data_IF_828468013744
#
_entry.id   IF_828468013744
#
_cell.length_a   1.000
_cell.length_b   1.000
_cell.length_c   1.000
_cell.angle_alpha   90.00
_cell.angle_beta   90.00
_cell.angle_gamma   90.00
#
_symmetry.space_group_name_H-M   'P 1'
#
loop_
_entity.id
_entity.type
_entity.pdbx_description
1 polymer ?
#
# COMPACT_ATOMS: atom_id res chain seq x y z
N UNK A 1 1.25 1.97 15.94
CA UNK A 1 0.50 2.05 15.00
C UNK A 1 1.29 1.28 13.41
N UNK A 2 1.21 0.05 13.11
CA UNK A 2 2.28 -0.32 11.53
C UNK A 2 1.72 0.48 10.50
N UNK A 3 2.79 0.41 9.49
CA UNK A 3 2.29 0.61 7.98
C UNK A 3 1.12 0.08 7.42
N UNK A 4 1.06 -1.02 7.70
CA UNK A 4 0.24 -1.71 6.87
C UNK A 4 -1.37 -1.92 7.52
N UNK A 5 -1.53 -1.55 9.45
CA UNK A 5 -2.80 -1.43 9.80
C UNK A 5 -3.51 0.04 9.50
N UNK A 6 -2.25 0.98 9.48
CA UNK A 6 -2.79 2.24 8.59
C UNK A 6 -3.02 2.09 7.41
N UNK A 7 -2.78 1.85 6.62
CA UNK A 7 -2.91 1.22 5.15
C UNK A 7 -4.60 0.73 4.86
N UNK A 8 -4.39 -0.11 5.94
CA UNK A 8 -5.59 -1.11 6.32
C UNK A 8 -6.46 -0.23 6.13
N UNK A 9 -6.94 0.76 7.28
CA UNK A 9 -7.56 1.47 7.94
C UNK A 9 -8.35 2.67 7.02
N UNK A 10 -7.08 3.17 5.91
CA UNK A 10 -7.14 3.91 4.96
C UNK A 10 -8.04 3.88 3.56
N UNK A 11 -7.59 2.51 3.49
CA UNK A 11 -8.08 2.06 2.00
C UNK A 11 -9.22 1.07 2.06
N UNK A 12 -9.35 0.40 3.09
CA UNK A 12 -10.81 -0.57 3.14
C UNK A 12 -12.41 0.07 3.17
N UNK A 13 -12.30 1.63 3.17
CA UNK A 13 -14.04 1.98 2.86
C UNK A 13 -13.72 2.20 1.26
N UNK A 14 -12.45 2.06 0.51
CA UNK A 14 -12.62 2.59 -1.14
C UNK A 14 -12.93 0.83 -1.79
N UNK A 15 -11.76 -0.15 -1.45
CA UNK A 15 -11.79 -1.07 -2.12
C UNK A 15 -11.57 -1.95 -1.04
N UNK A 16 -12.41 -3.81 -1.15
CA UNK A 16 -11.57 -4.74 -0.39
C UNK A 16 -9.84 -4.65 0.21
N UNK A 17 -9.08 -4.54 1.40
CA UNK A 17 -7.90 -4.93 1.44
C UNK A 17 -7.40 -5.88 1.94
N UNK A 18 -6.15 -6.91 1.01
CA UNK A 18 -5.79 -8.05 1.59
C UNK A 18 -4.22 -8.00 1.66
N UNK A 19 -4.28 -8.82 2.98
CA UNK A 19 -2.71 -9.08 3.20
C UNK A 19 -1.88 -10.37 2.70
N UNK A 20 -2.84 -11.14 1.76
CA UNK A 20 -2.67 -12.60 2.14
C UNK A 20 -3.12 -13.28 1.11
N UNK A 21 -3.66 -14.18 0.51
CA UNK A 21 -4.57 -15.02 -0.54
C UNK A 21 -6.12 -14.90 -0.26
N UNK A 22 -7.05 -14.73 -1.21
CA UNK A 22 -8.55 -14.29 -1.15
C UNK A 22 -8.80 -16.03 -0.60
N UNK A 23 -9.35 -16.54 0.10
CA UNK A 23 -10.18 -18.00 -0.09
C UNK A 23 -11.60 -17.68 -0.20
N UNK A 24 -11.75 -18.01 -1.99
CA UNK A 24 -13.09 -17.65 -2.28
C UNK A 24 -13.22 -17.05 -3.59
N UNK A 25 -13.65 -16.34 -4.02
CA UNK A 25 -14.22 -15.46 -5.30
C UNK A 25 -13.77 -14.33 -4.89
N UNK A 26 -12.84 -13.66 -6.32
CA UNK A 26 -12.01 -12.56 -5.68
C UNK A 26 -12.86 -11.54 -5.98
N UNK A 27 -13.12 -9.98 -5.56
CA UNK A 27 -13.94 -8.96 -6.20
C UNK A 27 -13.64 -8.70 -7.28
N UNK A 28 -14.71 -7.42 -8.15
CA UNK A 28 -14.01 -6.68 -8.77
C UNK A 28 -12.96 -5.84 -8.78
N UNK A 29 -12.94 -5.82 -7.68
CA UNK A 29 -11.52 -4.64 -7.07
C UNK A 29 -11.14 -4.78 -5.99
N UNK A 30 -9.77 -5.15 -5.43
CA UNK A 30 -9.56 -5.26 -4.17
C UNK A 30 -7.84 -4.72 -4.85
N UNK A 31 -7.29 -5.00 -3.63
CA UNK A 31 -5.95 -4.36 -3.54
C UNK A 31 -5.00 -5.41 -2.27
N UNK A 32 -3.39 -5.97 -2.88
CA UNK A 32 -2.90 -5.97 -1.67
C UNK A 32 -1.61 -5.56 -1.27
N UNK A 33 -1.52 -5.83 -0.14
CA UNK A 33 -0.71 -4.91 1.04
C UNK A 33 0.71 -5.89 0.88
N UNK A 34 1.81 -5.26 0.35
CA UNK A 34 3.03 -6.49 0.26
C UNK A 34 4.61 -5.56 0.92
N UNK A 35 4.46 -5.58 2.31
CA UNK A 35 5.92 -4.96 2.96
C UNK A 35 7.20 -5.25 1.91
N UNK A 36 7.87 -4.46 1.65
CA UNK A 36 9.20 -4.22 0.92
C UNK A 36 10.21 -3.77 1.74
N UNK A 37 10.57 -3.30 2.19
CA UNK A 37 11.53 -3.09 3.34
C UNK A 37 11.18 -2.53 4.71
N UNK A 38 12.24 -2.83 5.72
CA UNK A 38 12.05 -1.56 6.81
C UNK A 38 13.52 -0.99 7.00
N UNK A 39 13.57 0.15 7.49
CA UNK A 39 14.86 0.76 7.73
C UNK A 39 14.96 1.31 9.20
N UNK A 40 16.07 1.74 9.76
CA UNK A 40 15.92 2.32 10.49
C UNK A 40 16.53 3.96 9.84
N UNK A 41 15.93 4.91 10.36
CA UNK A 41 16.96 6.03 9.82
C UNK A 41 17.19 6.86 10.65
N UNK A 42 18.27 8.12 11.30
CA UNK A 42 18.74 8.84 12.49
C UNK A 42 19.06 7.84 13.04
N UNK A 43 20.18 7.84 14.05
CA UNK A 43 20.84 7.11 14.98
C UNK A 43 21.20 7.70 16.19
N UNK A 44 20.61 7.96 17.46
CA UNK A 44 21.45 8.73 18.52
C UNK A 44 21.80 7.84 19.84
N UNK A 45 23.39 7.72 20.45
CA UNK A 45 23.70 6.99 21.09
C UNK A 45 23.94 5.40 20.56
N UNK A 46 23.54 5.27 19.12
CA UNK A 46 23.66 3.99 18.84
C UNK A 46 22.66 2.99 18.76
N UNK A 47 21.61 3.97 19.06
CA UNK A 47 19.89 3.31 19.25
C UNK A 47 18.94 4.48 17.79
N UNK A 48 18.45 3.29 17.22
CA UNK A 48 17.39 4.46 15.94
C UNK A 48 16.66 4.87 16.67
N UNK A 49 16.35 6.09 15.76
CA UNK A 49 15.03 7.08 16.44
C UNK A 49 14.05 7.55 15.55
N UNK A 50 14.06 6.98 14.14
CA UNK A 50 13.52 6.62 13.03
C UNK A 50 13.59 5.65 12.32
N UNK A 51 12.14 4.85 12.34
CA UNK A 51 11.84 3.48 11.58
C UNK A 51 11.19 3.88 9.74
N UNK A 52 11.45 3.53 8.95
CA UNK A 52 11.19 3.48 7.89
C UNK A 52 10.53 2.49 7.19
N UNK A 53 9.11 2.61 6.98
CA UNK A 53 8.35 1.05 6.35
C UNK A 53 8.07 1.74 5.14
N UNK A 54 8.77 0.70 4.25
CA UNK A 54 7.82 1.06 2.41
C UNK A 54 7.30 -0.65 1.95
N UNK A 55 6.05 -0.05 1.66
CA UNK A 55 4.93 -0.93 1.05
C UNK A 55 4.25 -1.22 0.01
N UNK A 56 4.24 -2.02 -1.17
CA UNK A 56 3.73 -2.16 -2.17
C UNK A 56 2.39 -1.97 -2.08
N UNK A 57 1.55 -1.48 -2.32
CA UNK A 57 0.20 -1.67 -3.02
C UNK A 57 -0.42 -1.92 -4.02
N UNK A 58 -1.15 -3.13 -4.31
CA UNK A 58 -1.09 -3.93 -5.71
C UNK A 58 -2.27 -3.95 -5.74
N UNK A 59 -2.68 -2.67 -6.57
CA UNK A 59 -4.65 -2.48 -7.33
C UNK A 59 -4.90 -3.28 -8.45
N UNK A 60 -5.94 -4.27 -8.25
CA UNK A 60 -6.10 -5.18 -8.88
C UNK A 60 -7.93 -4.36 -9.42
N UNK A 61 -8.81 -4.26 -10.97
CA UNK A 61 -9.63 -3.33 -10.38
C UNK A 61 -10.25 -4.23 -12.32
N UNK A 62 -11.96 -4.80 -12.46
CA UNK A 62 -11.73 -4.91 -13.79
C UNK A 62 -12.51 -3.50 -14.63
N UNK A 63 -12.88 -2.61 -13.40
CA UNK A 63 -13.14 -1.33 -14.37
C UNK A 63 -12.05 -0.18 -14.41
N UNK A 64 -12.37 0.76 -14.63
CA UNK A 64 -11.65 2.37 -14.49
C UNK A 64 -10.47 2.40 -13.87
N UNK A 65 -9.24 1.75 -14.20
CA UNK A 65 -8.39 1.95 -13.16
C UNK A 65 -7.92 2.86 -12.75
N UNK A 66 -7.70 3.91 -13.32
CA UNK A 66 -7.35 5.43 -13.88
C UNK A 66 -8.19 6.50 -12.36
N UNK A 67 -9.62 6.23 -12.39
CA UNK A 67 -9.92 6.56 -11.36
C UNK A 67 -9.96 6.18 -9.93
N UNK A 68 -9.59 5.35 -10.14
CA UNK A 68 -9.53 4.23 -8.50
C UNK A 68 -8.30 4.96 -8.27
N UNK A 69 -7.10 4.29 -8.96
CA UNK A 69 -5.47 5.24 -8.57
C UNK A 69 -5.92 6.83 -7.92
N UNK A 70 -6.03 7.36 -8.96
CA UNK A 70 -6.74 8.43 -8.70
C UNK A 70 -6.85 9.10 -6.85
N UNK A 71 -7.92 8.20 -6.81
CA UNK A 71 -8.39 8.18 -5.77
C UNK A 71 -7.63 7.84 -4.38
N UNK A 72 -7.44 6.97 -4.78
CA UNK A 72 -6.48 6.38 -3.86
C UNK A 72 -4.85 6.44 -3.55
N UNK A 73 -4.39 7.23 -4.72
CA UNK A 73 -3.47 8.53 -3.94
C UNK A 73 -3.89 9.68 -3.56
N UNK A 74 -4.53 10.25 -3.68
CA UNK A 74 -5.51 11.28 -2.88
C UNK A 74 -5.22 11.23 -1.98
N UNK A 75 -5.71 10.28 -0.91
CA UNK A 75 -6.13 9.62 0.21
C UNK A 75 -4.46 9.41 0.95
N UNK A 76 -3.74 8.68 0.19
CA UNK A 76 -2.25 8.77 0.55
C UNK A 76 -1.39 9.65 1.10
N UNK A 77 -1.65 11.08 0.02
CA UNK A 77 -1.05 12.12 0.38
C UNK A 77 -1.69 13.02 1.54
N UNK A 78 -3.04 13.34 1.58
CA UNK A 78 -3.87 13.44 2.90
C UNK A 78 -3.62 12.87 3.91
N UNK A 79 -3.07 11.62 4.24
CA UNK A 79 -2.42 10.80 5.14
C UNK A 79 -1.00 10.70 5.23
N UNK A 80 -0.26 11.89 4.76
CA UNK A 80 1.44 11.90 4.64
C UNK A 80 2.13 11.03 4.70
N UNK A 81 1.34 9.84 3.29
CA UNK A 81 2.63 8.92 2.96
C UNK A 81 3.34 9.61 2.09
N UNK A 82 4.34 9.11 1.45
CA UNK A 82 5.17 9.17 0.38
C UNK A 82 4.97 8.03 -0.72
N UNK A 83 4.75 8.52 -1.55
CA UNK A 83 4.73 8.03 -2.89
C UNK A 83 6.10 7.34 -3.25
N UNK A 84 6.66 6.65 -3.13
CA UNK A 84 8.15 6.37 -3.80
C UNK A 84 8.08 5.67 -5.32
N UNK A 85 6.82 5.11 -5.48
CA UNK A 85 7.21 4.85 -6.79
C UNK A 85 5.56 4.74 -7.43
N UNK A 86 5.26 3.99 -8.62
CA UNK A 86 3.81 4.32 -9.50
C UNK A 86 4.17 3.82 -10.95
N UNK A 87 3.37 2.42 -11.07
CA UNK A 87 3.70 1.47 -12.16
C UNK A 87 2.39 0.98 -12.36
N UNK A 88 1.69 1.19 -13.65
CA UNK A 88 0.81 0.05 -14.52
C UNK A 88 1.31 -1.02 -14.96
N UNK A 89 1.17 -2.25 -14.17
CA UNK A 89 1.94 -3.35 -14.28
C UNK A 89 1.27 -3.80 -15.83
N UNK A 90 0.24 -3.96 -15.87
CA UNK A 90 -0.84 -4.95 -17.04
C UNK A 90 -2.01 -5.05 -17.05
N UNK A 91 -2.68 -6.04 -18.13
CA UNK A 91 -4.08 -6.45 -17.66
C UNK A 91 -4.12 -8.08 -18.25
N UNK A 92 -4.47 -8.69 -17.78
CA UNK A 92 -4.72 -10.10 -17.44
C UNK A 92 -6.23 -10.05 -18.22
N UNK A 93 -6.01 -11.11 -19.65
CA UNK A 93 -7.29 -11.63 -19.83
C UNK A 93 -7.87 -12.27 -19.34
N UNK A 94 -8.10 -13.12 -18.91
CA UNK A 94 -8.63 -13.95 -18.01
C UNK A 94 -9.18 -13.43 -17.19
N UNK A 95 -9.08 -12.56 -16.37
CA UNK A 95 -9.63 -12.67 -14.87
C UNK A 95 -10.25 -10.63 -15.73
N UNK A 96 -10.08 -10.18 -16.38
CA UNK A 96 -10.14 -8.85 -16.98
C UNK A 96 -9.88 -8.05 -15.31
N UNK A 97 -8.72 -8.05 -14.98
CA UNK A 97 -8.36 -6.99 -14.03
C UNK A 97 -6.89 -6.73 -14.39
N UNK A 98 -7.03 -5.11 -14.56
CA UNK A 98 -5.71 -4.23 -14.84
C UNK A 98 -5.18 -4.39 -13.22
N UNK A 99 -3.98 -4.22 -13.28
CA UNK A 99 -3.17 -4.09 -12.06
C UNK A 99 -1.78 -3.24 -12.15
N UNK A 100 -2.26 -2.29 -11.35
CA UNK A 100 -1.57 -1.33 -11.15
C UNK A 100 -0.93 -1.28 -9.35
N UNK A 101 0.89 -0.77 -9.41
CA UNK A 101 1.37 -0.67 -8.28
C UNK A 101 1.67 0.38 -7.97
N UNK A 102 1.45 0.48 -7.10
CA UNK A 102 1.68 2.01 -5.73
C UNK A 102 2.56 1.77 -4.58
N UNK A 103 3.95 2.55 -4.59
CA UNK A 103 4.59 2.10 -3.45
C UNK A 103 4.93 3.13 -2.93
N UNK A 104 4.72 2.93 -1.28
CA UNK A 104 4.52 3.99 -0.29
C UNK A 104 5.50 4.12 0.82
N UNK A 105 6.09 4.70 1.39
CA UNK A 105 6.97 5.02 2.49
C UNK A 105 5.97 5.99 3.70
N UNK A 106 6.59 5.54 5.12
CA UNK A 106 6.29 6.33 5.79
C UNK A 106 7.36 6.23 6.83
N UNK A 107 7.59 7.22 7.46
CA UNK A 107 8.88 7.35 8.68
C UNK A 107 7.62 7.13 10.18
N UNK A 108 8.05 6.17 11.34
CA UNK A 108 7.48 6.46 12.60
C UNK A 108 8.38 6.62 13.64
N UNK A 109 7.93 7.39 14.35
CA UNK A 109 9.64 7.20 15.37
C UNK A 109 9.56 5.80 16.17
N UNK A 110 11.11 5.18 15.97
CA UNK A 110 11.00 4.06 16.81
C UNK A 110 10.75 3.79 18.14
N UNK A 111 9.62 3.05 18.58
CA UNK A 111 9.41 2.80 20.04
C UNK A 111 9.88 1.22 20.20
N UNK A 112 10.93 1.13 21.54
CA UNK A 112 11.01 -0.33 21.98
C UNK A 112 10.05 -1.00 22.79
N UNK A 113 9.57 -1.88 22.55
CA UNK A 113 8.67 -2.49 24.08
C UNK A 113 8.76 -3.00 24.49
#
# INVERSE_FOLDING_TARGET
MSLLSELNTLLSPVLPVETGVFSGKAPDKYCFLTPMTDDFLLFGDNMPLLDMSEVRISVFTQDNYLALVKQIISLLLLADFTITGRQYVGHEDETKYNHYAIDVAKEYEYKED
#
